data_IF_760290583878
#
_entry.id   IF_760290583878
#
_cell.length_a   1.000
_cell.length_b   1.000
_cell.length_c   1.000
_cell.angle_alpha   90.00
_cell.angle_beta   90.00
_cell.angle_gamma   90.00
#
_symmetry.space_group_name_H-M   'P 1'
#
loop_
_entity.id
_entity.type
_entity.pdbx_description
1 polymer ?
#
# COMPACT_ATOMS: atom_id res chain seq x y z
N UNK A 1 -33.01 -64.07 -1.39
CA UNK A 1 -32.74 -62.09 -1.77
C UNK A 1 -33.69 -61.61 -1.92
N UNK A 2 -33.47 -60.26 -0.97
CA UNK A 2 -33.69 -59.03 -1.38
C UNK A 2 -35.36 -58.90 -1.16
N UNK A 3 -35.12 -58.15 0.02
CA UNK A 3 -36.68 -57.76 1.11
C UNK A 3 -36.96 -56.12 -0.30
N UNK A 4 -38.12 -56.63 -0.05
CA UNK A 4 -38.93 -54.98 -0.47
C UNK A 4 -39.03 -53.87 0.45
N UNK A 5 -38.93 -52.56 0.00
CA UNK A 5 -39.84 -51.46 0.25
C UNK A 5 -40.36 -51.05 1.56
N UNK A 6 -40.40 -49.81 2.16
CA UNK A 6 -40.72 -49.00 2.83
C UNK A 6 -39.52 -48.02 3.13
N UNK A 7 -39.04 -47.18 3.32
CA UNK A 7 -40.39 -46.10 3.48
C UNK A 7 -40.04 -44.31 2.41
N UNK A 8 -40.46 -44.26 1.66
CA UNK A 8 -40.67 -42.85 1.07
C UNK A 8 -41.63 -42.04 1.81
N UNK A 9 -40.61 -40.72 2.21
CA UNK A 9 -41.51 -39.88 3.00
C UNK A 9 -40.25 -38.82 3.82
N UNK A 10 -39.57 -37.93 3.44
CA UNK A 10 -39.29 -36.52 3.94
C UNK A 10 -38.60 -35.87 2.64
N UNK A 11 -39.83 -34.99 2.14
CA UNK A 11 -39.76 -33.96 1.34
C UNK A 11 -38.23 -32.46 1.72
N UNK A 12 -37.57 -31.94 1.05
CA UNK A 12 -36.85 -30.59 0.53
C UNK A 12 -38.20 -29.47 1.22
N UNK A 13 -37.32 -28.81 2.34
CA UNK A 13 -36.19 -28.11 1.64
C UNK A 13 -35.24 -27.49 3.15
N UNK A 14 -34.37 -27.07 2.58
CA UNK A 14 -33.41 -25.62 3.45
C UNK A 14 -31.94 -25.55 2.46
N UNK A 15 -32.23 -24.79 1.72
CA UNK A 15 -32.16 -23.31 1.26
C UNK A 15 -30.84 -22.54 2.06
N UNK A 16 -29.80 -22.03 1.26
CA UNK A 16 -28.42 -21.40 1.21
C UNK A 16 -27.55 -21.78 2.02
N UNK A 17 -26.92 -22.53 0.96
CA UNK A 17 -25.54 -22.63 1.85
C UNK A 17 -24.98 -21.29 0.87
N UNK A 18 -24.78 -20.01 1.79
CA UNK A 18 -24.21 -18.55 1.52
C UNK A 18 -22.75 -19.33 1.10
N UNK A 19 -22.25 -18.69 0.16
CA UNK A 19 -21.34 -18.62 -0.56
C UNK A 19 -20.63 -17.72 0.53
N UNK A 20 -20.45 -17.65 1.76
CA UNK A 20 -19.85 -17.17 2.24
C UNK A 20 -18.17 -17.13 2.35
N UNK A 21 -17.39 -15.97 1.51
CA UNK A 21 -15.97 -15.55 1.11
C UNK A 21 -15.85 -15.05 3.29
N UNK A 22 -15.67 -16.27 3.68
CA UNK A 22 -15.31 -15.74 5.22
C UNK A 22 -13.90 -15.27 4.86
N UNK A 23 -13.25 -14.47 4.98
CA UNK A 23 -11.98 -13.41 5.24
C UNK A 23 -11.57 -13.96 6.65
N UNK A 24 -10.96 -15.54 6.24
CA UNK A 24 -10.04 -16.25 7.01
C UNK A 24 -9.03 -15.48 7.72
N UNK A 25 -9.44 -15.05 8.92
CA UNK A 25 -8.78 -14.61 10.18
C UNK A 25 -7.38 -15.33 10.50
N UNK A 26 -6.41 -15.31 9.75
CA UNK A 26 -4.98 -15.76 9.83
C UNK A 26 -4.86 -16.41 10.97
N UNK A 27 -4.85 -18.03 11.43
CA UNK A 27 -4.18 -18.45 12.47
C UNK A 27 -2.46 -17.67 12.56
N UNK A 28 -2.22 -17.74 13.77
CA UNK A 28 -0.84 -17.28 13.86
C UNK A 28 0.50 -18.44 13.60
N UNK A 29 -0.46 -19.42 13.41
CA UNK A 29 0.09 -21.22 13.07
C UNK A 29 0.27 -20.99 11.99
N UNK A 30 -0.54 -20.76 10.49
CA UNK A 30 -0.61 -20.94 9.13
C UNK A 30 0.85 -20.06 8.91
N UNK A 31 0.44 -18.59 9.35
CA UNK A 31 1.41 -17.90 8.60
C UNK A 31 3.00 -17.88 9.02
N UNK A 32 3.28 -18.94 10.17
CA UNK A 32 4.47 -19.27 10.79
C UNK A 32 4.92 -21.05 10.02
N UNK A 33 4.20 -21.42 9.28
CA UNK A 33 4.41 -22.67 8.59
C UNK A 33 4.63 -22.40 7.05
N UNK A 34 3.74 -21.34 6.78
CA UNK A 34 4.22 -20.72 5.33
C UNK A 34 5.40 -19.72 5.14
N UNK A 35 5.63 -19.14 5.74
CA UNK A 35 7.00 -18.56 6.18
C UNK A 35 8.05 -19.62 6.16
N UNK A 36 8.16 -21.02 7.06
CA UNK A 36 9.38 -22.13 7.05
C UNK A 36 9.44 -22.81 5.67
N UNK A 37 8.45 -22.83 4.98
CA UNK A 37 8.06 -23.10 3.69
C UNK A 37 8.58 -22.69 2.59
N UNK A 38 8.45 -21.49 2.36
CA UNK A 38 8.94 -20.14 1.65
C UNK A 38 10.61 -20.46 2.31
N UNK A 39 10.65 -19.93 3.35
CA UNK A 39 12.10 -19.72 3.83
C UNK A 39 13.35 -21.12 2.88
N UNK A 40 12.96 -22.22 3.61
CA UNK A 40 13.25 -23.54 2.58
C UNK A 40 13.30 -23.87 0.62
N UNK A 41 11.68 -22.89 0.41
CA UNK A 41 12.03 -22.64 -0.72
C UNK A 41 13.37 -22.03 -1.59
N UNK A 42 13.10 -20.88 -0.31
CA UNK A 42 14.60 -19.78 -1.00
C UNK A 42 15.50 -20.13 -1.28
N UNK A 43 15.93 -21.08 0.37
CA UNK A 43 17.39 -21.97 0.12
C UNK A 43 17.62 -22.99 -0.45
N UNK A 44 16.56 -23.48 -1.76
CA UNK A 44 16.51 -24.58 -2.24
C UNK A 44 16.64 -23.78 -4.00
N UNK A 45 16.02 -22.91 -4.02
CA UNK A 45 15.98 -22.22 -5.20
C UNK A 45 14.89 -22.67 -6.04
N UNK A 46 13.85 -22.90 -5.31
CA UNK A 46 12.51 -23.56 -5.51
C UNK A 46 11.29 -22.48 -5.21
N UNK A 47 11.29 -20.63 -4.71
CA UNK A 47 10.49 -20.00 -4.71
C UNK A 47 9.99 -19.37 -5.68
N UNK A 48 8.65 -19.36 -5.47
CA UNK A 48 7.60 -18.83 -6.41
C UNK A 48 7.05 -17.64 -6.06
N UNK A 49 5.96 -17.20 -7.10
CA UNK A 49 5.08 -16.19 -6.92
C UNK A 49 3.88 -16.90 -6.11
N UNK A 50 3.30 -17.80 -5.79
CA UNK A 50 2.28 -18.75 -5.37
C UNK A 50 2.83 -18.45 -3.84
N UNK A 51 4.08 -19.33 -3.56
CA UNK A 51 4.53 -19.16 -2.31
C UNK A 51 4.88 -17.50 -1.73
N UNK A 52 4.90 -16.85 -1.93
CA UNK A 52 5.08 -15.13 -2.13
C UNK A 52 3.90 -15.05 -1.80
N UNK A 53 2.80 -15.25 -2.71
CA UNK A 53 1.34 -14.68 -2.60
C UNK A 53 0.79 -15.44 -1.37
N UNK A 54 1.11 -16.69 -1.16
CA UNK A 54 0.35 -17.44 0.03
C UNK A 54 1.23 -16.48 1.28
N UNK A 55 2.13 -16.38 1.31
CA UNK A 55 2.73 -15.68 2.54
C UNK A 55 1.93 -14.16 3.09
N UNK A 56 2.08 -13.30 1.74
CA UNK A 56 1.08 -11.84 1.46
C UNK A 56 -0.12 -12.48 1.93
N UNK A 57 -1.05 -13.26 1.65
CA UNK A 57 -2.27 -13.41 1.81
C UNK A 57 -2.87 -13.65 3.33
N UNK A 58 -1.79 -14.39 4.04
CA UNK A 58 -2.08 -15.26 5.27
C UNK A 58 -1.34 -14.57 6.32
N UNK A 59 -0.02 -13.90 6.16
CA UNK A 59 0.66 -13.05 7.19
C UNK A 59 0.88 -12.04 7.75
N UNK A 60 -0.87 -11.68 7.52
CA UNK A 60 -1.37 -10.00 7.77
C UNK A 60 -1.01 -9.32 8.69
N UNK A 61 -0.17 -9.80 9.65
CA UNK A 61 0.43 -9.22 11.17
C UNK A 61 2.13 -8.90 11.08
N UNK A 62 2.65 -8.71 10.51
CA UNK A 62 3.78 -8.03 9.75
C UNK A 62 3.87 -7.44 8.87
N UNK A 63 3.63 -5.78 9.05
CA UNK A 63 4.53 -4.55 8.51
C UNK A 63 5.88 -5.84 8.37
N UNK A 64 6.38 -5.83 6.61
CA UNK A 64 7.55 -6.28 6.30
C UNK A 64 8.67 -5.73 7.15
N UNK A 65 9.14 -6.48 8.01
CA UNK A 65 10.56 -5.82 8.72
C UNK A 65 11.21 -5.38 7.12
N UNK A 66 11.60 -4.10 6.87
CA UNK A 66 12.02 -3.69 6.03
C UNK A 66 11.79 -4.41 5.15
N UNK A 67 10.63 -4.02 4.20
CA UNK A 67 10.81 -3.58 2.72
C UNK A 67 11.66 -2.05 2.49
N UNK A 68 12.43 -1.89 2.32
CA UNK A 68 13.04 -0.73 2.92
C UNK A 68 12.64 0.33 2.19
N UNK A 69 12.20 1.47 3.11
CA UNK A 69 11.36 2.62 2.43
C UNK A 69 11.93 2.83 1.21
N UNK A 70 13.08 2.61 1.08
CA UNK A 70 14.16 2.92 0.15
C UNK A 70 14.83 1.36 -0.24
N UNK A 71 14.41 1.05 -1.87
CA UNK A 71 15.24 -0.06 -1.83
C UNK A 71 16.67 0.20 -2.09
N UNK A 72 17.54 -1.17 -2.28
CA UNK A 72 19.27 -0.80 -1.98
C UNK A 72 19.68 -0.32 -3.21
N UNK A 73 20.56 1.16 -3.38
CA UNK A 73 21.34 1.03 -4.38
C UNK A 73 21.94 0.18 -5.42
N UNK A 74 21.63 -0.55 -4.97
CA UNK A 74 22.12 -2.51 -6.03
C UNK A 74 21.11 -3.15 -6.26
N UNK A 75 20.03 -2.48 -6.23
CA UNK A 75 18.32 -3.04 -6.81
C UNK A 75 18.32 -3.03 -8.07
N UNK A 76 17.32 -4.19 -8.51
CA UNK A 76 17.12 -3.83 -9.78
C UNK A 76 16.05 -2.94 -10.25
N UNK A 77 16.36 -2.50 -11.51
CA UNK A 77 15.34 -1.86 -12.10
C UNK A 77 13.26 -2.32 -11.53
N UNK A 78 13.21 -4.01 -11.84
CA UNK A 78 12.43 -4.39 -11.90
C UNK A 78 11.60 -4.17 -10.19
N UNK A 79 12.71 -4.74 -9.06
CA UNK A 79 12.55 -4.24 -7.91
C UNK A 79 12.11 -2.82 -7.57
N UNK A 80 12.58 -1.90 -8.38
CA UNK A 80 11.90 -0.37 -8.09
C UNK A 80 11.05 -0.14 -8.14
N UNK A 81 11.12 -0.63 -9.65
CA UNK A 81 9.11 -0.08 -10.49
C UNK A 81 8.33 -1.12 -9.24
N UNK A 82 8.48 -2.46 -8.76
CA UNK A 82 7.39 -2.72 -8.34
C UNK A 82 7.21 -2.16 -6.61
N UNK A 83 8.51 -1.49 -5.98
CA UNK A 83 8.49 -0.91 -5.19
C UNK A 83 7.81 0.38 -4.98
N UNK A 84 7.56 1.07 -5.83
CA UNK A 84 7.08 2.37 -6.76
C UNK A 84 5.41 2.03 -6.81
N UNK A 85 5.23 0.50 -7.59
CA UNK A 85 3.82 0.15 -7.69
C UNK A 85 3.06 -0.24 -6.50
N UNK A 86 3.98 -1.16 -5.41
CA UNK A 86 3.46 -1.27 -3.84
C UNK A 86 2.76 0.20 -3.46
N UNK A 87 4.01 1.24 -3.14
CA UNK A 87 3.49 2.34 -2.34
C UNK A 87 2.48 2.65 -3.19
N UNK A 88 2.23 3.12 -4.39
CA UNK A 88 0.98 3.75 -5.19
C UNK A 88 0.04 3.51 -5.09
N UNK A 89 -0.42 1.99 -5.30
CA UNK A 89 -0.94 0.88 -4.83
C UNK A 89 -1.52 1.00 -3.14
N UNK A 90 -0.97 1.01 -2.24
CA UNK A 90 -1.27 1.16 -0.92
C UNK A 90 -1.88 2.67 -0.72
N UNK A 91 -1.48 3.84 -1.61
CA UNK A 91 -2.08 5.10 -1.77
C UNK A 91 -3.93 4.65 -1.99
N UNK A 92 -4.14 4.42 -2.95
CA UNK A 92 -5.56 4.32 -3.55
C UNK A 92 -6.35 3.31 -3.12
N UNK A 93 -5.69 2.25 -2.62
CA UNK A 93 -6.35 0.90 -2.30
C UNK A 93 -6.24 0.16 -0.96
N UNK A 94 -5.09 1.04 -0.57
CA UNK A 94 -5.20 0.05 1.10
C UNK A 94 -4.78 -1.23 1.88
N UNK A 95 -5.73 -1.89 2.00
CA UNK A 95 -5.35 -3.39 2.39
C UNK A 95 -6.22 -4.30 1.38
N UNK A 96 -6.39 -3.82 0.30
CA UNK A 96 -6.93 -5.08 -0.53
C UNK A 96 -6.05 -5.89 -0.79
N UNK A 97 -6.90 -7.10 -1.62
CA UNK A 97 -6.09 -8.31 -2.39
C UNK A 97 -4.90 -7.78 -3.36
N UNK A 98 -5.71 -6.93 -4.11
CA UNK A 98 -4.90 -5.86 -5.22
C UNK A 98 -3.61 -5.65 -4.79
N UNK A 99 -3.11 -5.15 -3.39
CA UNK A 99 -1.78 -4.81 -2.97
C UNK A 99 -1.16 -5.75 -2.35
N UNK A 100 -1.63 -6.70 -2.28
CA UNK A 100 -0.83 -8.10 -1.69
C UNK A 100 -0.73 -8.80 -2.64
N UNK A 101 -1.21 -8.98 -4.03
CA UNK A 101 -0.27 -9.33 -5.21
C UNK A 101 0.79 -8.45 -5.62
N UNK A 102 0.64 -7.42 -5.66
CA UNK A 102 1.97 -6.36 -5.92
C UNK A 102 3.21 -6.60 -5.06
N UNK A 103 2.77 -6.83 -3.87
CA UNK A 103 3.45 -6.70 -2.84
C UNK A 103 4.33 -8.03 -2.97
N UNK A 104 3.66 -9.25 -3.45
CA UNK A 104 4.49 -10.68 -2.94
C UNK A 104 5.30 -10.42 -4.76
N UNK A 105 4.81 -9.95 -5.85
CA UNK A 105 5.66 -10.14 -6.85
C UNK A 105 7.03 -8.83 -6.28
N UNK A 106 6.85 -7.70 -5.56
CA UNK A 106 8.16 -7.11 -5.39
C UNK A 106 8.71 -7.79 -4.34
N UNK A 107 8.59 -8.36 -3.15
CA UNK A 107 9.28 -9.57 -2.77
C UNK A 107 9.97 -9.95 -3.53
N UNK A 108 9.62 -11.14 -4.64
CA UNK A 108 10.64 -12.01 -5.47
C UNK A 108 11.19 -11.13 -6.29
N UNK A 109 10.97 -10.06 -6.66
CA UNK A 109 11.68 -9.19 -7.18
C UNK A 109 13.27 -8.56 -6.93
N UNK A 110 12.60 -8.12 -5.50
CA UNK A 110 13.87 -7.33 -4.92
C UNK A 110 14.46 -8.82 -3.76
N UNK A 111 13.92 -9.74 -3.80
CA UNK A 111 15.15 -11.06 -3.30
C UNK A 111 15.67 -11.97 -4.12
N UNK A 112 15.05 -12.01 -5.35
CA UNK A 112 15.61 -12.76 -6.45
C UNK A 112 15.85 -12.60 -8.00
N UNK A 113 15.80 -11.73 -8.04
CA UNK A 113 15.73 -11.22 -9.50
C UNK A 113 17.11 -11.50 -10.24
N UNK A 114 18.04 -11.21 -9.40
CA UNK A 114 20.00 -11.43 -9.63
C UNK A 114 19.62 -12.94 -10.12
N UNK A 115 18.80 -13.55 -10.18
CA UNK A 115 19.58 -14.99 -9.75
C UNK A 115 18.68 -15.82 -11.03
N UNK A 116 17.63 -15.61 -11.46
CA UNK A 116 16.45 -16.24 -12.67
C UNK A 116 15.81 -15.17 -13.50
N UNK A 117 16.47 -14.26 -13.95
CA UNK A 117 16.09 -13.23 -15.57
C UNK A 117 14.85 -14.02 -16.19
N UNK A 118 13.49 -13.28 -15.37
CA UNK A 118 12.48 -14.09 -16.45
C UNK A 118 11.77 -12.78 -17.25
N UNK A 119 11.62 -13.74 -18.46
CA UNK A 119 11.04 -13.18 -19.46
C UNK A 119 9.95 -12.73 -19.63
N UNK A 120 9.13 -13.21 -18.91
CA UNK A 120 7.43 -12.79 -18.39
C UNK A 120 7.27 -12.71 -16.41
N UNK A 121 6.70 -11.73 -16.04
CA UNK A 121 6.43 -11.75 -14.80
C UNK A 121 4.81 -11.07 -14.73
N UNK A 122 3.95 -12.78 -14.93
CA UNK A 122 2.68 -12.58 -14.50
C UNK A 122 2.62 -12.65 -12.76
N UNK A 123 1.03 -12.23 -12.50
CA UNK A 123 0.39 -12.39 -11.37
C UNK A 123 0.04 -13.73 -10.94
N UNK A 124 -0.76 -14.50 -9.60
CA UNK A 124 -1.08 -15.54 -9.69
C UNK A 124 -2.79 -15.71 -10.23
N UNK A 125 -3.14 -14.71 -10.53
CA UNK A 125 -4.86 -14.60 -11.11
C UNK A 125 -4.65 -14.24 -12.74
N UNK A 126 -3.20 -14.70 -13.35
CA UNK A 126 -3.08 -14.72 -14.76
C UNK A 126 -2.75 -13.75 -15.84
N UNK A 127 -2.74 -12.33 -14.67
CA UNK A 127 -2.53 -11.22 -15.39
C UNK A 127 -0.98 -10.86 -15.56
N UNK A 128 -0.09 -10.30 -16.55
CA UNK A 128 1.07 -9.59 -16.70
C UNK A 128 1.40 -8.53 -15.98
N UNK A 129 2.22 -9.18 -15.16
CA UNK A 129 2.63 -7.67 -14.47
C UNK A 129 3.23 -6.38 -15.54
N UNK A 130 4.12 -7.28 -16.31
CA UNK A 130 5.18 -6.96 -17.21
C UNK A 130 5.04 -7.07 -18.54
N UNK A 131 4.30 -6.25 -19.41
CA UNK A 131 4.39 -6.09 -20.72
C UNK A 131 5.81 -5.25 -21.82
N UNK A 132 6.99 -5.89 -22.40
CA UNK A 132 8.01 -4.67 -22.69
C UNK A 132 8.36 -3.93 -21.22
N UNK A 133 8.42 -2.67 -21.88
CA UNK A 133 8.60 -1.34 -20.93
C UNK A 133 7.61 -0.93 -19.63
N UNK A 134 6.09 -1.57 -20.12
CA UNK A 134 5.43 -1.32 -18.92
C UNK A 134 4.86 -1.93 -18.16
N UNK A 135 4.07 -1.63 -16.99
CA UNK A 135 3.66 -2.39 -15.71
C UNK A 135 2.24 -2.20 -15.75
N UNK A 136 1.32 -3.03 -15.26
CA UNK A 136 0.20 -3.07 -15.34
C UNK A 136 -0.08 -3.68 -13.07
N UNK A 137 -1.16 -3.05 -12.77
CA UNK A 137 -1.82 -4.05 -11.90
C UNK A 137 -2.58 -5.21 -11.88
N UNK A 138 -2.72 -5.90 -11.09
CA UNK A 138 -3.47 -7.16 -10.73
C UNK A 138 -5.01 -6.89 -11.39
N UNK A 139 -5.51 -5.86 -11.44
CA UNK A 139 -6.93 -5.69 -11.87
C UNK A 139 -6.71 -5.24 -13.77
N UNK A 140 -5.47 -5.10 -14.59
CA UNK A 140 -5.51 -4.64 -15.63
C UNK A 140 -5.27 -3.06 -15.36
N UNK A 141 -4.97 -2.77 -14.95
CA UNK A 141 -5.05 -1.06 -15.10
C UNK A 141 -3.33 -0.84 -15.13
N UNK A 142 -2.75 0.37 -15.83
CA UNK A 142 -1.65 0.26 -16.63
C UNK A 142 -0.63 1.17 -15.57
N UNK A 143 0.27 0.62 -14.65
CA UNK A 143 0.99 1.25 -13.54
C UNK A 143 1.86 2.04 -13.88
N UNK A 144 2.75 1.59 -15.07
CA UNK A 144 3.86 2.19 -15.82
C UNK A 144 3.80 2.92 -17.00
N UNK A 145 3.76 3.40 -17.77
CA UNK A 145 4.13 3.77 -19.21
C UNK A 145 4.97 4.92 -19.40
N UNK A 146 6.30 4.64 -19.62
CA UNK A 146 7.59 5.29 -19.84
C UNK A 146 8.11 6.09 -18.83
N UNK A 147 7.68 6.99 -18.63
CA UNK A 147 7.95 8.20 -17.03
C UNK A 147 6.26 8.11 -16.38
N UNK A 148 5.54 8.15 -16.92
CA UNK A 148 4.05 7.79 -16.57
C UNK A 148 3.69 6.98 -15.15
N UNK A 149 3.61 7.23 -14.07
CA UNK A 149 3.00 6.55 -13.13
C UNK A 149 1.95 6.30 -12.76
N UNK A 150 0.81 5.79 -12.91
CA UNK A 150 -0.65 5.47 -12.71
C UNK A 150 -0.80 4.91 -11.09
N UNK A 151 -2.30 5.36 -10.57
CA UNK A 151 -2.69 4.76 -9.48
C UNK A 151 -3.50 3.22 -9.74
N UNK A 152 -3.98 2.04 -9.09
CA UNK A 152 -4.49 1.07 -9.62
C UNK A 152 -6.30 1.60 -9.74
N UNK A 153 -6.93 2.99 -9.24
CA UNK A 153 -8.32 3.31 -9.33
C UNK A 153 -7.71 3.96 -10.96
N UNK A 154 -6.61 4.11 -11.12
CA UNK A 154 -6.58 4.49 -12.93
C UNK A 154 -6.06 6.15 -12.92
N UNK A 155 -5.71 6.75 -12.34
CA UNK A 155 -5.42 8.34 -12.01
C UNK A 155 -4.28 8.13 -11.80
N UNK A 156 -3.44 9.51 -12.36
CA UNK A 156 -2.30 10.00 -12.68
C UNK A 156 -1.72 9.93 -11.45
N UNK A 157 -0.26 9.52 -11.28
CA UNK A 157 0.16 9.32 -10.14
C UNK A 157 1.59 10.90 -10.14
N UNK A 158 2.26 10.27 -10.91
CA UNK A 158 2.90 11.17 -11.65
C UNK A 158 3.77 11.33 -13.13
N UNK A 159 3.65 12.63 -13.47
CA UNK A 159 4.23 12.91 -14.97
C UNK A 159 5.28 14.04 -14.86
N UNK A 160 6.59 13.71 -15.20
CA UNK A 160 7.67 14.62 -14.81
C UNK A 160 7.56 15.04 -13.94
N UNK A 161 7.85 16.14 -13.15
CA UNK A 161 7.82 17.04 -12.14
C UNK A 161 6.84 17.29 -11.15
N UNK A 162 5.29 16.59 -11.66
CA UNK A 162 4.54 16.38 -11.18
C UNK A 162 3.84 15.35 -10.49
N UNK A 163 2.85 15.95 -9.10
CA UNK A 163 2.46 14.52 -8.41
C UNK A 163 1.37 14.98 -7.98
N UNK A 164 0.19 13.79 -8.32
CA UNK A 164 -0.77 14.12 -8.49
C UNK A 164 -1.31 13.23 -7.02
N UNK A 165 -2.47 13.07 -5.62
CA UNK A 165 -3.08 12.32 -5.46
C UNK A 165 -3.69 11.16 -5.76
N UNK A 166 -4.18 10.22 -4.91
CA UNK A 166 -5.39 9.29 -5.55
C UNK A 166 -6.72 9.74 -5.89
N UNK A 167 -7.43 10.97 -5.78
CA UNK A 167 -8.41 11.70 -6.37
C UNK A 167 -7.96 12.44 -7.18
N UNK A 168 -6.91 12.60 -7.91
CA UNK A 168 -6.77 13.74 -8.79
C UNK A 168 -6.26 14.91 -8.60
N UNK A 169 -6.14 15.47 -7.11
CA UNK A 169 -5.56 16.44 -6.94
C UNK A 169 -4.29 16.74 -6.95
N UNK A 170 -3.64 18.32 -7.32
CA UNK A 170 -2.10 18.30 -7.39
C UNK A 170 -1.67 17.95 -6.04
N UNK A 171 -0.68 17.23 -5.52
CA UNK A 171 -0.10 17.09 -4.35
C UNK A 171 1.16 17.93 -4.81
N UNK A 172 2.25 18.06 -6.12
CA UNK A 172 3.20 19.03 -6.08
C UNK A 172 3.30 18.94 -7.59
N UNK A 173 4.11 20.66 -7.74
CA UNK A 173 4.47 21.02 -8.88
C UNK A 173 5.62 21.63 -8.54
N UNK A 174 6.93 21.06 -9.25
CA UNK A 174 8.26 21.65 -9.04
C UNK A 174 8.28 21.44 -7.40
N UNK A 175 8.78 22.77 -6.71
CA UNK A 175 8.74 22.85 -5.18
C UNK A 175 7.50 23.06 -4.40
N UNK A 176 6.54 23.42 -5.36
CA UNK A 176 5.47 24.02 -4.43
C UNK A 176 4.27 22.40 -4.08
N UNK A 177 3.88 22.67 -2.95
CA UNK A 177 3.19 21.83 -2.63
C UNK A 177 1.50 22.11 -2.65
N UNK A 178 0.65 20.88 -1.93
CA UNK A 178 -0.35 21.00 -2.08
C UNK A 178 -1.14 20.11 -0.85
N UNK A 179 -2.24 20.44 -0.46
CA UNK A 179 -3.21 19.85 0.27
C UNK A 179 -3.95 19.04 -0.51
N UNK A 180 -4.34 17.63 -0.28
CA UNK A 180 -5.13 16.37 -0.86
C UNK A 180 -6.60 17.42 -1.28
N UNK A 181 -6.63 18.28 -0.76
CA UNK A 181 -8.15 19.44 -0.92
C UNK A 181 -7.83 20.41 -1.77
N UNK A 182 -6.28 20.28 -2.99
CA UNK A 182 -6.18 21.24 -3.68
C UNK A 182 -5.64 22.64 -3.05
N UNK A 183 -5.70 22.87 -2.17
CA UNK A 183 -5.43 24.51 -1.43
C UNK A 183 -3.43 23.78 -1.85
N UNK A 184 -2.74 25.17 -2.06
CA UNK A 184 -1.11 25.36 -2.01
C UNK A 184 -0.81 25.41 -0.91
N UNK A 185 0.42 25.12 -0.34
CA UNK A 185 0.84 25.13 0.69
C UNK A 185 2.71 24.54 0.55
N UNK A 186 3.36 25.06 1.65
CA UNK A 186 4.63 24.94 2.06
C UNK A 186 4.75 23.65 2.10
N UNK A 187 5.93 22.85 1.97
CA UNK A 187 6.52 21.43 2.79
C UNK A 187 6.01 21.39 4.21
N UNK A 188 6.62 22.65 4.96
CA UNK A 188 6.80 22.16 6.23
C UNK A 188 5.00 22.37 7.03
N UNK A 189 4.49 23.30 6.42
CA UNK A 189 3.24 23.04 6.88
C UNK A 189 2.07 21.92 6.32
N UNK A 190 2.40 21.60 5.23
CA UNK A 190 2.02 20.14 5.07
C UNK A 190 2.14 18.71 5.85
N UNK A 191 3.37 19.09 6.43
CA UNK A 191 4.17 17.78 7.52
C UNK A 191 3.28 17.88 8.81
N UNK A 192 3.23 19.45 8.77
CA UNK A 192 3.12 19.61 10.23
C UNK A 192 1.27 19.82 10.47
N UNK A 193 0.47 19.79 9.29
CA UNK A 193 -0.39 19.52 9.62
C UNK A 193 -1.06 17.70 9.31
N UNK A 194 -0.26 17.26 8.72
CA UNK A 194 -0.34 15.72 8.40
C UNK A 194 0.23 14.95 9.97
N UNK A 195 1.66 15.60 10.41
CA UNK A 195 1.36 15.09 11.43
C UNK A 195 0.39 15.04 12.99
N UNK A 196 -0.76 16.45 12.56
CA UNK A 196 -1.33 16.25 13.85
C UNK A 196 -2.62 15.73 13.89
N UNK A 197 -2.95 15.15 12.77
CA UNK A 197 -3.84 14.35 12.18
C UNK A 197 -3.63 12.50 12.45
N UNK A 198 -2.79 12.89 11.88
CA UNK A 198 -2.02 10.81 12.49
C UNK A 198 -1.62 10.72 13.75
N UNK A 199 -1.53 9.71 14.17
CA UNK A 199 -0.69 9.41 15.83
C UNK A 199 0.42 9.66 15.53
N UNK A 200 0.88 10.29 16.98
CA UNK A 200 2.45 10.78 17.14
C UNK A 200 3.55 9.45 16.61
N UNK A 201 3.20 8.00 17.39
CA UNK A 201 4.29 7.00 16.81
C UNK A 201 4.33 6.81 15.21
N UNK A 202 3.50 6.94 14.74
CA UNK A 202 3.33 7.39 13.03
C UNK A 202 3.89 8.16 12.74
N UNK A 203 3.16 9.28 12.53
CA UNK A 203 4.09 10.53 12.31
C UNK A 203 6.08 10.36 12.48
N UNK A 204 6.59 10.20 13.88
CA UNK A 204 7.24 9.34 13.82
C UNK A 204 8.02 8.72 13.04
N UNK A 205 7.72 7.61 13.34
CA UNK A 205 8.05 6.51 12.21
C UNK A 205 8.24 7.40 10.23
N UNK A 206 7.19 8.13 9.95
CA UNK A 206 7.01 8.35 8.41
C UNK A 206 7.89 9.87 8.48
N UNK A 207 8.30 10.10 9.52
CA UNK A 207 9.43 11.25 9.60
C UNK A 207 10.64 11.05 9.24
N UNK A 208 11.29 9.62 9.60
CA UNK A 208 12.55 9.10 9.43
C UNK A 208 12.52 9.00 8.12
N UNK A 209 11.22 8.91 6.87
CA UNK A 209 11.63 8.21 5.81
C UNK A 209 11.73 9.96 4.70
N UNK A 210 11.48 10.94 5.87
CA UNK A 210 11.67 12.31 4.76
C UNK A 210 13.20 12.99 5.46
N UNK A 211 13.72 12.50 5.92
CA UNK A 211 14.74 12.93 6.46
C UNK A 211 16.09 13.40 5.76
N UNK A 212 15.96 12.63 4.44
CA UNK A 212 16.98 13.09 3.12
C UNK A 212 16.40 13.31 1.89
N UNK A 213 16.86 14.27 1.60
CA UNK A 213 16.80 15.07 -0.20
C UNK A 213 15.58 14.77 -0.70
N UNK A 214 15.46 16.29 -1.35
CA UNK A 214 14.32 16.44 -2.54
C UNK A 214 14.11 15.62 -3.55
N UNK A 215 14.71 13.78 -3.19
CA UNK A 215 14.30 12.80 -4.02
C UNK A 215 13.18 12.24 -4.71
N UNK A 216 12.72 11.11 -5.44
CA UNK A 216 11.87 10.81 -5.74
C UNK A 216 10.96 10.26 -4.49
N UNK A 217 11.80 9.46 -3.58
CA UNK A 217 11.52 8.42 -2.56
C UNK A 217 11.01 9.25 -1.26
N UNK A 218 11.40 10.96 -1.09
CA UNK A 218 11.06 11.81 -0.73
C UNK A 218 9.60 12.34 -0.26
N UNK A 219 9.25 12.34 -1.95
CA UNK A 219 8.36 13.23 -2.67
C UNK A 219 7.21 12.22 -2.45
N UNK A 220 7.18 11.11 -2.88
CA UNK A 220 6.00 9.81 -2.40
C UNK A 220 6.20 9.31 -0.88
N UNK A 221 7.18 9.45 -0.07
CA UNK A 221 6.92 9.80 1.17
C UNK A 221 5.81 10.90 1.86
N UNK A 222 6.47 11.72 1.22
CA UNK A 222 5.42 13.54 1.34
C UNK A 222 4.07 12.76 1.05
N UNK A 223 3.73 12.48 0.22
CA UNK A 223 2.91 12.09 -0.87
C UNK A 223 1.49 11.33 0.15
N UNK A 224 2.29 10.32 0.38
CA UNK A 224 1.61 9.34 1.16
C UNK A 224 1.24 9.81 2.88
N UNK A 225 2.49 10.53 3.14
CA UNK A 225 1.78 11.16 4.70
C UNK A 225 0.90 12.12 4.68
N UNK A 226 0.58 12.80 3.86
CA UNK A 226 -0.21 13.66 3.57
C UNK A 226 -1.88 13.13 2.76
N UNK A 227 -1.87 12.20 2.44
CA UNK A 227 -2.63 11.10 2.06
C UNK A 227 -3.58 10.44 2.88
N UNK A 228 -2.66 10.18 3.65
CA UNK A 228 -2.83 9.02 5.08
C UNK A 228 -3.61 9.98 5.83
N UNK A 229 -3.53 11.77 6.28
CA UNK A 229 -3.88 12.17 6.94
C UNK A 229 -5.06 12.51 6.60
N UNK A 230 -5.14 13.09 5.34
CA UNK A 230 -6.76 12.93 4.84
C UNK A 230 -7.44 12.08 5.13
N UNK A 231 -7.03 10.86 4.65
CA UNK A 231 -8.36 9.67 4.76
C UNK A 231 -8.59 9.42 6.30
N UNK A 232 -7.83 9.32 7.14
CA UNK A 232 -8.66 9.58 8.67
C UNK A 232 -9.01 10.61 9.04
N UNK A 233 -8.93 12.22 8.03
CA UNK A 233 -9.42 13.26 8.41
C UNK A 233 -11.36 13.08 8.22
N UNK A 234 -11.47 12.14 6.55
CA UNK A 234 -12.83 11.88 6.09
C UNK A 234 -13.26 10.98 7.00
N UNK A 235 -12.58 9.49 7.18
CA UNK A 235 -13.42 8.80 7.93
C UNK A 235 -13.66 9.30 9.50
N UNK A 236 -12.92 9.81 10.32
CA UNK A 236 -13.00 10.96 11.73
C UNK A 236 -14.36 11.79 11.32
N UNK A 237 -14.40 12.31 10.37
CA UNK A 237 -15.78 13.05 9.83
C UNK A 237 -17.33 12.26 9.51
N UNK A 238 -17.09 10.81 9.24
CA UNK A 238 -17.88 9.88 9.61
C UNK A 238 -18.55 9.69 10.86
N UNK A 239 -17.52 9.74 12.02
CA UNK A 239 -18.01 9.55 13.17
C UNK A 239 -18.68 10.69 14.14
N UNK A 240 -18.03 11.76 13.48
CA UNK A 240 -17.82 13.05 14.06
C UNK A 240 -18.60 14.29 13.14
N UNK A 241 -19.77 14.24 12.75
CA UNK A 241 -20.97 15.83 12.41
C UNK A 241 -19.58 16.80 12.76
N UNK A 242 -19.32 17.96 12.17
CA UNK A 242 -19.07 19.07 12.48
C UNK A 242 -17.54 18.85 12.67
N UNK A 243 -16.49 19.22 11.57
CA UNK A 243 -15.53 20.29 11.76
C UNK A 243 -16.28 20.95 10.48
N UNK A 244 -16.90 22.06 10.77
CA UNK A 244 -16.92 23.62 9.97
C UNK A 244 -16.02 24.05 9.96
N UNK A 245 -14.90 24.35 8.90
CA UNK A 245 -14.01 25.32 8.74
C UNK A 245 -14.40 26.53 8.81
N UNK A 246 -15.18 27.55 9.98
CA UNK A 246 -14.93 28.56 9.90
C UNK A 246 -13.42 29.93 9.98
N UNK A 247 -13.54 30.12 8.98
CA UNK A 247 -12.57 31.54 8.39
C UNK A 247 -11.85 32.29 9.93
N UNK A 248 -12.18 32.35 10.93
CA UNK A 248 -12.28 33.10 12.30
C UNK A 248 -11.40 33.13 13.34
N UNK A 249 -10.20 32.15 13.10
CA UNK A 249 -9.46 31.97 14.34
C UNK A 249 -8.02 32.11 13.76
N UNK A 250 -7.49 34.02 13.26
CA UNK A 250 -6.97 34.43 13.86
C UNK A 250 -7.08 35.04 14.97
N UNK A 251 -6.23 34.58 15.95
CA UNK A 251 -5.47 35.34 17.01
C UNK A 251 -6.03 34.19 18.67
N UNK A 252 -4.91 33.33 18.42
CA UNK A 252 -4.88 32.80 19.67
C UNK A 252 -3.25 32.94 20.23
N UNK A 253 -2.91 33.29 20.99
CA UNK A 253 -1.55 33.82 21.92
C UNK A 253 -0.58 32.54 21.69
N UNK A 254 0.66 32.55 21.21
CA UNK A 254 1.92 32.27 21.42
C UNK A 254 2.58 32.46 23.36
N UNK A 255 2.21 30.53 23.86
CA UNK A 255 3.13 30.85 24.54
C UNK A 255 4.68 30.69 24.44
N UNK A 256 5.30 31.72 24.29
CA UNK A 256 6.64 31.48 24.13
C UNK A 256 7.77 30.41 25.64
N UNK A 257 7.66 28.88 25.75
CA UNK A 257 8.72 28.65 26.49
C UNK A 257 9.02 27.81 26.38
N UNK A 258 10.34 27.93 24.99
CA UNK A 258 11.85 27.04 25.19
C UNK A 258 12.46 27.61 26.02
N UNK A 259 12.76 26.88 27.30
CA UNK A 259 13.82 27.68 28.46
C UNK A 259 13.54 26.91 29.55
N UNK A 260 14.53 25.74 29.17
CA UNK A 260 15.48 25.05 30.63
C UNK A 260 16.40 23.97 30.29
N UNK A 261 17.69 24.17 29.31
CA UNK A 261 18.43 23.60 29.50
C UNK A 261 19.55 24.07 30.22
N UNK A 262 20.03 23.97 31.30
CA UNK A 262 21.13 24.44 32.09
C UNK A 262 21.85 23.59 33.50
N UNK A 263 22.49 23.86 34.01
CA UNK A 263 23.44 23.32 33.48
C UNK A 263 24.39 21.90 34.10
#
# INVERSE_FOLDING_TARGET
MKQAIRVVLFLLPLLVLGISRDRADATPTQCRQIRQVRRLAIQQGLDDENLATLEAQYCDTAQPSAVEMIPPPTASQECLDLTIMTRLARLSDGNNNLVRLVESQQQFACGLADTWGRAIIEYPNGQRAKIGDNWQYPNGQTAKFGAIWNYPNGQTAKIASRWYYPNGEIAKFGTRWSYPTGQAVNFENLVTWACSVINRDECASRLLALRNTNDFWSEIATLELAWQAYSQSIVGAGLVTQISFSPEVLRWEIPLSCSAFKP
#
